data_IF_646969406951
#
_entry.id   IF_646969406951
#
_cell.length_a   1.000
_cell.length_b   1.000
_cell.length_c   1.000
_cell.angle_alpha   90.00
_cell.angle_beta   90.00
_cell.angle_gamma   90.00
#
_symmetry.space_group_name_H-M   'P 1'
#
loop_
_entity.id
_entity.type
_entity.pdbx_description
1 polymer ?
#
# COMPACT_ATOMS: atom_id res chain seq x y z
N UNK A 1 -9.91 17.59 2.48
CA UNK A 1 -10.12 18.20 1.21
C UNK A 1 -10.34 17.36 0.20
N UNK A 2 -11.58 17.96 -0.98
CA UNK A 2 -12.06 17.01 -1.60
C UNK A 2 -12.33 15.80 -2.30
N UNK A 3 -13.34 15.53 -2.79
CA UNK A 3 -14.12 14.57 -2.92
C UNK A 3 -15.43 13.42 -2.43
N UNK A 4 -15.87 14.27 -1.66
CA UNK A 4 -17.14 13.86 -1.18
C UNK A 4 -18.33 14.78 -1.76
N UNK A 5 -18.46 15.10 -2.45
CA UNK A 5 -19.07 16.20 -3.23
C UNK A 5 -20.49 15.55 -4.12
N UNK A 6 -20.57 14.59 -4.26
CA UNK A 6 -21.44 14.16 -5.44
C UNK A 6 -22.73 12.74 -4.67
N UNK A 7 -23.40 13.07 -3.94
CA UNK A 7 -24.42 12.02 -3.38
C UNK A 7 -25.98 12.94 -3.10
N UNK A 8 -26.37 13.59 -3.07
CA UNK A 8 -27.76 14.43 -2.98
C UNK A 8 -28.58 14.73 -3.87
N UNK A 9 -27.72 15.00 -5.00
CA UNK A 9 -28.84 14.94 -6.70
C UNK A 9 -29.43 13.63 -7.06
N UNK A 10 -29.49 12.72 -5.85
CA UNK A 10 -29.65 11.40 -7.01
C UNK A 10 -31.23 10.58 -6.36
N UNK A 11 -32.33 11.25 -5.75
CA UNK A 11 -33.06 10.74 -5.55
C UNK A 11 -34.55 11.52 -5.88
N UNK A 12 -34.46 12.43 -6.51
CA UNK A 12 -35.63 12.66 -7.64
C UNK A 12 -36.01 11.44 -8.38
N UNK A 13 -35.08 10.84 -8.97
CA UNK A 13 -35.32 9.70 -9.86
C UNK A 13 -35.67 8.40 -9.51
N UNK A 14 -36.25 8.05 -8.75
CA UNK A 14 -36.11 6.21 -8.25
C UNK A 14 -37.53 6.38 -6.90
N UNK A 15 -38.91 6.15 -7.35
CA UNK A 15 -39.58 6.22 -6.61
C UNK A 15 -41.12 5.60 -6.72
N UNK A 16 -41.21 4.84 -7.97
CA UNK A 16 -42.43 3.95 -8.15
C UNK A 16 -42.18 3.18 -9.40
N UNK A 17 -41.44 2.34 -9.18
CA UNK A 17 -41.55 0.71 -10.09
C UNK A 17 -41.63 -0.48 -9.32
N UNK A 18 -42.35 -0.66 -8.97
CA UNK A 18 -42.61 -2.46 -8.29
C UNK A 18 -44.17 -2.74 -8.14
N UNK A 19 -44.51 -3.00 -9.83
CA UNK A 19 -45.48 -4.51 -9.91
C UNK A 19 -46.96 -4.47 -9.75
N UNK A 20 -47.30 -3.95 -11.01
CA UNK A 20 -48.30 -4.68 -11.73
C UNK A 20 -48.26 -5.20 -12.94
N UNK A 21 -48.43 -6.55 -13.63
CA UNK A 21 -48.39 -6.96 -14.74
C UNK A 21 -50.11 -7.25 -15.67
N UNK A 22 -50.22 -6.40 -16.34
CA UNK A 22 -51.75 -6.27 -17.34
C UNK A 22 -52.58 -5.63 -16.74
N UNK A 23 -52.67 -5.07 -17.44
CA UNK A 23 -53.39 -3.73 -18.01
C UNK A 23 -52.88 -3.05 -19.06
N UNK A 24 -53.75 -3.50 -20.19
CA UNK A 24 -53.63 -2.59 -21.69
C UNK A 24 -54.37 -1.32 -20.79
N UNK A 25 -53.96 -0.35 -20.16
CA UNK A 25 -54.49 0.78 -19.72
C UNK A 25 -54.19 1.75 -20.76
N UNK A 26 -55.07 2.30 -21.71
CA UNK A 26 -55.00 3.62 -22.55
C UNK A 26 -54.49 4.33 -21.67
N UNK A 27 -53.01 5.02 -22.00
CA UNK A 27 -52.44 5.99 -20.87
C UNK A 27 -53.27 7.27 -20.94
N UNK A 28 -53.06 7.62 -19.82
CA UNK A 28 -53.57 8.70 -19.39
C UNK A 28 -53.26 10.28 -20.24
N UNK A 29 -53.99 11.15 -20.86
CA UNK A 29 -53.49 12.04 -22.10
C UNK A 29 -52.18 12.56 -21.49
N UNK A 30 -51.20 13.06 -21.79
CA UNK A 30 -50.01 13.48 -21.88
C UNK A 30 -49.96 14.99 -21.34
N UNK A 31 -51.19 15.29 -21.11
CA UNK A 31 -51.40 16.79 -20.46
C UNK A 31 -51.08 17.08 -18.90
N UNK A 32 -51.26 15.36 -18.44
CA UNK A 32 -51.19 15.53 -16.78
C UNK A 32 -49.70 15.20 -16.67
N UNK A 33 -49.13 15.18 -17.67
CA UNK A 33 -46.84 14.99 -17.42
C UNK A 33 -46.62 16.22 -16.57
N UNK A 34 -46.86 17.13 -17.37
CA UNK A 34 -46.38 18.45 -17.51
C UNK A 34 -46.66 18.94 -15.97
N UNK A 35 -48.28 19.11 -15.60
CA UNK A 35 -48.40 19.10 -14.17
C UNK A 35 -47.76 18.36 -13.04
N UNK A 36 -47.23 17.01 -13.27
CA UNK A 36 -46.52 16.18 -12.38
C UNK A 36 -45.26 16.75 -12.12
N UNK A 37 -44.44 16.98 -13.23
CA UNK A 37 -43.15 17.85 -13.30
C UNK A 37 -42.70 18.90 -12.49
N UNK A 38 -44.19 19.75 -12.53
CA UNK A 38 -43.84 21.25 -11.49
C UNK A 38 -43.80 21.19 -10.61
N UNK A 39 -44.85 20.43 -9.64
CA UNK A 39 -45.47 20.09 -8.23
C UNK A 39 -44.02 20.21 -7.35
N UNK A 40 -42.76 19.45 -8.16
CA UNK A 40 -41.73 18.72 -7.55
C UNK A 40 -40.94 20.45 -7.17
N UNK A 41 -41.03 21.46 -7.73
CA UNK A 41 -40.08 21.88 -8.06
C UNK A 41 -40.51 23.04 -6.91
N UNK A 42 -42.24 23.52 -6.58
CA UNK A 42 -42.89 24.05 -5.52
C UNK A 42 -42.79 23.35 -4.49
N UNK A 43 -42.53 21.77 -4.34
CA UNK A 43 -42.29 21.59 -3.01
C UNK A 43 -40.74 21.48 -3.00
N UNK A 44 -39.94 21.70 -3.30
CA UNK A 44 -38.65 20.99 -3.19
C UNK A 44 -38.16 23.22 -2.71
N UNK A 45 -38.85 23.84 -3.08
CA UNK A 45 -38.93 25.69 -3.01
C UNK A 45 -39.32 26.18 -1.60
N UNK A 46 -39.74 25.32 -0.89
CA UNK A 46 -40.47 25.61 0.54
C UNK A 46 -39.86 25.06 0.97
N UNK A 47 -39.16 23.53 1.00
CA UNK A 47 -37.88 23.06 1.25
C UNK A 47 -36.73 23.84 1.80
N UNK A 48 -36.21 23.84 1.19
CA UNK A 48 -34.78 25.13 0.88
C UNK A 48 -35.00 26.15 1.96
N UNK A 49 -35.94 26.59 1.85
CA UNK A 49 -36.29 27.78 2.94
C UNK A 49 -36.10 27.41 4.06
N UNK A 50 -36.70 26.34 4.31
CA UNK A 50 -36.20 25.92 5.78
C UNK A 50 -34.99 25.22 5.87
N UNK A 51 -34.58 24.74 5.10
CA UNK A 51 -32.90 24.91 5.19
C UNK A 51 -32.00 26.09 5.68
N UNK A 52 -32.37 27.15 5.04
CA UNK A 52 -31.65 28.42 5.27
C UNK A 52 -31.51 28.49 6.74
N UNK A 53 -32.30 28.45 6.98
CA UNK A 53 -32.86 28.99 8.43
C UNK A 53 -32.27 27.68 9.34
N UNK A 54 -32.03 26.65 9.20
CA UNK A 54 -31.12 25.94 10.05
C UNK A 54 -29.63 25.92 9.66
N UNK A 55 -29.36 26.68 8.55
CA UNK A 55 -27.78 27.30 8.37
C UNK A 55 -27.24 27.88 9.74
N UNK A 56 -28.34 29.49 9.83
CA UNK A 56 -28.14 29.81 10.49
C UNK A 56 -27.90 29.58 12.13
N UNK A 57 -29.09 28.64 12.39
CA UNK A 57 -29.11 28.07 13.74
C UNK A 57 -27.80 26.79 14.06
N UNK A 58 -26.93 26.40 12.90
CA UNK A 58 -25.52 25.46 13.39
C UNK A 58 -24.67 26.60 13.47
N UNK A 59 -24.83 27.59 12.51
CA UNK A 59 -23.64 28.65 12.86
C UNK A 59 -23.44 29.15 14.23
N UNK A 60 -24.58 29.63 14.47
CA UNK A 60 -24.67 29.66 16.31
C UNK A 60 -23.98 28.69 16.96
N UNK A 61 -24.25 27.30 16.82
CA UNK A 61 -23.91 26.42 17.71
C UNK A 61 -22.39 26.26 17.95
N UNK A 62 -21.84 26.07 16.40
CA UNK A 62 -20.23 25.91 15.88
C UNK A 62 -19.33 27.07 16.96
N UNK A 63 -20.15 28.22 16.65
CA UNK A 63 -19.27 29.27 18.04
C UNK A 63 -19.32 28.95 18.89
N UNK A 64 -20.34 28.59 19.90
CA UNK A 64 -20.60 28.36 20.80
C UNK A 64 -19.45 27.13 21.07
N UNK A 65 -19.20 26.46 20.52
CA UNK A 65 -18.20 25.29 20.84
C UNK A 65 -16.83 25.33 20.74
N UNK A 66 -16.40 26.70 19.60
CA UNK A 66 -15.24 26.94 19.48
C UNK A 66 -14.94 27.85 20.52
N UNK A 67 -16.21 28.28 20.91
CA UNK A 67 -15.55 29.46 22.44
C UNK A 67 -14.61 28.46 23.35
N UNK A 68 -16.10 27.09 23.90
CA UNK A 68 -15.20 26.15 24.99
C UNK A 68 -13.88 25.88 24.50
N UNK A 69 -13.28 25.88 23.09
CA UNK A 69 -12.22 25.35 22.98
C UNK A 69 -11.02 26.23 23.09
N UNK A 70 -11.23 27.78 23.52
CA UNK A 70 -10.29 28.85 23.63
C UNK A 70 -10.20 29.02 25.02
N UNK A 71 -11.09 28.17 25.39
CA UNK A 71 -11.17 28.27 27.42
C UNK A 71 -10.41 27.31 27.82
N UNK A 72 -10.66 26.28 27.35
CA UNK A 72 -9.37 24.85 27.19
C UNK A 72 -8.32 25.34 26.97
N UNK A 73 -7.73 25.44 25.61
CA UNK A 73 -6.59 26.19 25.20
C UNK A 73 -5.73 26.76 26.29
N UNK A 74 -6.15 27.92 26.90
CA UNK A 74 -6.14 28.81 27.96
C UNK A 74 -5.87 28.20 29.48
N UNK A 75 -6.62 27.53 29.60
CA UNK A 75 -6.16 26.28 30.80
C UNK A 75 -4.61 25.56 30.82
N UNK A 76 -4.59 25.56 29.13
CA UNK A 76 -3.60 24.64 28.95
C UNK A 76 -2.32 24.69 28.55
N UNK A 77 -2.62 26.59 28.74
CA UNK A 77 -1.08 27.37 28.79
C UNK A 77 -0.93 27.59 30.00
N UNK A 78 -1.92 27.80 31.10
CA UNK A 78 -1.74 27.91 32.16
C UNK A 78 -1.07 26.43 33.06
N UNK A 79 -1.12 25.52 32.36
CA UNK A 79 -0.43 24.75 33.11
C UNK A 79 0.60 24.32 32.52
N UNK A 80 1.26 24.79 31.29
CA UNK A 80 2.33 24.61 30.98
C UNK A 80 3.28 25.48 31.42
N UNK A 81 2.62 27.03 31.90
CA UNK A 81 3.63 27.95 32.59
C UNK A 81 3.65 27.35 34.30
N UNK A 82 2.71 26.53 34.60
CA UNK A 82 2.79 26.17 36.11
C UNK A 82 3.89 24.70 36.02
N UNK A 83 3.58 23.86 35.31
CA UNK A 83 5.12 23.00 34.84
C UNK A 83 6.45 23.36 34.54
N UNK A 84 6.78 24.71 33.81
CA UNK A 84 7.53 24.93 33.41
C UNK A 84 8.35 25.42 34.39
N UNK A 85 7.79 25.80 35.83
CA UNK A 85 8.15 26.55 36.97
C UNK A 85 8.36 25.28 38.02
N UNK A 86 7.99 23.94 37.83
CA UNK A 86 8.22 22.76 38.45
C UNK A 86 9.59 22.27 37.68
N UNK A 87 9.81 22.28 36.55
CA UNK A 87 10.89 21.77 35.86
C UNK A 87 12.11 22.59 36.43
N UNK A 88 12.12 23.49 36.20
CA UNK A 88 13.07 24.84 36.59
C UNK A 88 13.76 24.27 38.18
N UNK A 89 12.33 23.93 39.35
CA UNK A 89 13.05 23.76 40.42
C UNK A 89 13.68 22.10 41.03
N UNK A 90 13.30 21.31 39.61
CA UNK A 90 13.14 19.71 39.96
C UNK A 90 15.23 19.98 39.32
N UNK A 91 15.44 20.76 38.01
CA UNK A 91 17.25 21.21 37.69
C UNK A 91 17.40 21.89 39.15
N UNK A 92 16.89 22.53 39.76
CA UNK A 92 17.51 23.09 40.64
C UNK A 92 18.11 22.01 41.91
N UNK A 93 17.23 21.33 42.43
CA UNK A 93 17.24 20.22 43.35
C UNK A 93 18.58 19.06 42.75
N UNK A 94 18.35 18.85 41.25
CA UNK A 94 19.23 18.15 40.45
C UNK A 94 20.68 18.39 40.85
N UNK A 95 21.03 20.35 40.32
CA UNK A 95 22.63 20.58 40.46
C UNK A 95 22.86 20.63 41.80
N UNK A 96 21.95 20.94 43.21
CA UNK A 96 22.36 20.50 44.13
C UNK A 96 22.68 19.82 45.03
N UNK A 97 22.27 18.42 44.71
CA UNK A 97 22.62 16.73 44.80
C UNK A 97 23.90 16.67 43.65
N UNK A 98 24.16 17.24 42.77
CA UNK A 98 25.57 16.78 41.66
C UNK A 98 26.50 17.94 42.82
N UNK A 99 26.23 18.87 42.78
CA UNK A 99 27.41 19.72 44.13
C UNK A 99 27.67 19.02 45.03
N UNK A 100 26.66 18.37 45.77
CA UNK A 100 26.65 17.55 47.01
C UNK A 100 27.87 16.28 46.82
N UNK A 101 27.50 15.55 45.58
CA UNK A 101 28.42 14.47 44.84
C UNK A 101 29.48 15.31 44.93
N UNK A 102 29.96 16.14 44.06
CA UNK A 102 31.03 16.65 43.73
C UNK A 102 32.03 17.19 45.35
N UNK A 103 31.46 17.35 46.54
CA UNK A 103 31.98 17.52 47.41
C UNK A 103 32.70 16.31 48.26
N UNK A 104 31.48 15.37 48.29
CA UNK A 104 31.88 14.11 48.74
C UNK A 104 33.11 13.16 47.93
N UNK A 105 32.84 13.29 46.96
CA UNK A 105 34.33 12.78 46.31
C UNK A 105 35.26 13.50 46.48
N UNK A 106 35.69 15.10 46.54
CA UNK A 106 36.65 15.68 46.29
C UNK A 106 37.43 15.51 47.95
N UNK A 107 36.37 15.17 49.02
CA UNK A 107 36.76 14.90 50.39
C UNK A 107 37.31 13.31 49.94
N UNK A 108 37.28 12.32 49.36
CA UNK A 108 37.89 11.26 49.40
C UNK A 108 39.39 11.40 48.72
N UNK A 109 40.39 11.14 49.84
CA UNK A 109 41.43 11.74 49.80
C UNK A 109 43.25 10.51 49.06
N UNK A 110 42.60 9.60 49.04
CA UNK A 110 43.63 7.97 49.11
C UNK A 110 43.59 7.68 47.56
N UNK A 111 43.37 7.67 47.15
CA UNK A 111 42.74 7.24 45.62
C UNK A 111 44.55 7.33 44.48
N UNK A 112 44.65 6.05 44.20
CA UNK A 112 46.11 6.05 43.07
C UNK A 112 45.13 5.61 41.68
N UNK A 113 45.07 6.56 40.32
CA UNK A 113 45.43 7.78 40.48
C UNK A 113 44.58 8.67 41.26
N UNK A 114 45.19 9.74 41.61
CA UNK A 114 44.98 10.95 42.34
C UNK A 114 43.34 11.36 41.39
N UNK A 115 42.58 12.01 42.04
CA UNK A 115 41.13 12.49 41.62
C UNK A 115 40.12 11.27 40.32
N UNK A 116 40.46 10.16 40.62
CA UNK A 116 39.96 8.79 39.79
C UNK A 116 39.53 8.24 41.24
N UNK A 117 38.59 7.59 40.78
CA UNK A 117 38.19 6.13 42.01
C UNK A 117 37.52 5.71 40.82
N UNK A 118 37.87 3.74 40.81
CA UNK A 118 37.13 2.74 40.68
C UNK A 118 36.38 2.05 41.42
N UNK A 119 34.78 2.12 41.06
CA UNK A 119 33.78 1.70 41.35
C UNK A 119 33.54 0.29 40.69
N UNK A 120 33.63 -0.78 41.39
CA UNK A 120 33.97 -1.99 40.73
C UNK A 120 32.74 -2.51 39.80
N UNK A 121 31.49 -1.97 39.34
CA UNK A 121 30.85 -2.58 38.45
C UNK A 121 30.55 -1.27 37.42
N UNK A 122 31.66 0.14 37.44
CA UNK A 122 31.13 1.21 36.83
C UNK A 122 32.49 1.64 36.60
N UNK A 123 33.15 0.97 37.13
CA UNK A 123 34.43 2.08 36.42
C UNK A 123 35.14 2.86 36.64
N UNK A 124 36.05 3.56 36.31
CA UNK A 124 36.82 4.56 37.14
C UNK A 124 36.04 6.05 37.06
N UNK A 125 35.76 6.82 37.63
CA UNK A 125 35.14 8.09 38.02
C UNK A 125 35.67 8.84 38.07
N UNK A 126 35.75 10.32 37.81
CA UNK A 126 36.74 11.89 38.14
C UNK A 126 35.77 12.80 38.78
N UNK A 127 36.15 13.36 39.62
CA UNK A 127 35.86 15.10 40.25
C UNK A 127 35.54 15.61 39.09
N UNK A 128 36.03 16.01 38.26
CA UNK A 128 35.90 16.65 36.93
C UNK A 128 34.63 16.31 35.98
N UNK A 129 34.30 15.32 36.03
CA UNK A 129 33.53 14.91 35.37
C UNK A 129 32.03 14.78 35.97
N UNK A 130 31.84 14.94 37.17
CA UNK A 130 31.07 14.86 37.66
C UNK A 130 30.73 16.77 38.18
N UNK A 131 31.81 17.78 38.32
CA UNK A 131 31.80 18.97 38.06
C UNK A 131 31.08 19.37 36.67
N UNK A 132 31.43 18.75 35.71
CA UNK A 132 31.11 19.02 34.30
C UNK A 132 29.59 18.67 34.12
N UNK A 133 29.17 17.61 34.75
CA UNK A 133 27.73 17.29 34.82
C UNK A 133 26.87 18.40 35.66
N UNK A 134 27.10 18.76 36.74
CA UNK A 134 26.99 19.72 37.52
C UNK A 134 26.43 21.28 36.49
N UNK A 135 27.29 21.54 35.60
CA UNK A 135 27.47 22.94 35.19
C UNK A 135 26.51 22.28 33.48
N UNK A 136 26.57 21.50 32.93
CA UNK A 136 25.70 20.64 31.95
C UNK A 136 24.50 21.07 32.27
N UNK A 137 24.28 20.56 33.46
CA UNK A 137 22.87 20.50 33.84
C UNK A 137 22.30 22.13 34.17
N UNK A 138 23.19 23.02 34.72
CA UNK A 138 23.01 24.45 35.14
C UNK A 138 22.71 24.91 33.60
N UNK A 139 22.94 25.00 32.84
CA UNK A 139 23.06 25.35 31.33
C UNK A 139 22.03 24.49 30.52
N UNK A 140 21.47 23.40 30.82
CA UNK A 140 20.19 22.47 30.32
C UNK A 140 18.94 23.34 31.56
N UNK A 141 19.24 24.21 32.31
CA UNK A 141 18.08 24.57 33.33
C UNK A 141 17.83 25.83 32.74
N UNK A 142 18.88 26.95 32.49
CA UNK A 142 19.06 27.59 31.36
C UNK A 142 18.29 28.09 30.41
N UNK A 143 18.68 27.16 29.40
CA UNK A 143 18.26 26.89 28.02
C UNK A 143 16.57 26.55 28.49
N UNK A 144 16.09 25.77 29.19
CA UNK A 144 14.49 25.25 29.63
C UNK A 144 13.93 26.09 30.00
N UNK A 145 13.91 27.12 30.89
CA UNK A 145 13.70 28.29 30.99
C UNK A 145 13.75 29.44 30.12
N UNK A 146 14.56 30.02 29.38
CA UNK A 146 14.58 30.45 28.26
C UNK A 146 13.51 30.21 27.25
N UNK A 147 13.60 28.61 26.84
CA UNK A 147 12.38 28.24 25.92
C UNK A 147 10.90 28.20 26.42
N UNK A 148 10.81 27.75 27.47
CA UNK A 148 9.52 28.32 28.43
C UNK A 148 9.40 29.59 28.15
N UNK A 149 9.59 30.56 28.33
CA UNK A 149 10.05 32.05 28.42
C UNK A 149 9.74 32.49 27.09
N UNK A 150 10.06 32.20 26.15
CA UNK A 150 9.48 32.39 24.64
C UNK A 150 9.02 31.65 23.93
N UNK A 151 8.34 30.34 24.61
CA UNK A 151 7.03 29.89 24.67
C UNK A 151 7.39 29.28 23.47
N UNK A 152 9.07 28.75 23.29
CA UNK A 152 9.34 27.62 22.77
C UNK A 152 9.65 26.06 23.21
N UNK A 153 9.57 26.21 24.32
CA UNK A 153 8.98 25.06 25.06
C UNK A 153 8.41 23.50 24.24
N UNK A 154 9.07 22.65 23.94
CA UNK A 154 7.65 21.65 23.24
C UNK A 154 7.79 20.61 24.37
N UNK A 155 6.28 20.44 24.64
CA UNK A 155 5.93 19.17 25.82
C UNK A 155 4.50 18.58 24.91
N UNK A 156 4.54 17.23 25.46
CA UNK A 156 3.99 16.56 24.74
C UNK A 156 2.48 16.50 25.71
N UNK A 157 1.45 16.62 24.99
CA UNK A 157 -0.12 16.28 25.37
C UNK A 157 -0.67 15.38 25.32
N UNK A 158 -1.53 14.60 26.05
CA UNK A 158 -1.65 13.24 25.67
C UNK A 158 -3.03 13.78 25.19
N UNK A 159 -2.95 12.57 24.22
CA UNK A 159 -4.52 13.26 22.83
C UNK A 159 -3.90 14.39 22.07
N UNK A 160 -2.95 14.82 22.20
CA UNK A 160 -2.61 16.14 21.17
C UNK A 160 -1.34 16.02 20.15
N UNK A 161 -0.39 15.52 21.38
CA UNK A 161 0.98 15.51 20.90
C UNK A 161 2.28 16.25 21.11
N UNK A 162 3.20 16.44 20.79
CA UNK A 162 4.45 17.23 21.22
C UNK A 162 3.76 18.92 20.52
N UNK A 163 4.20 19.83 21.23
CA UNK A 163 3.77 21.09 20.87
C UNK A 163 4.44 22.12 22.11
N UNK A 164 4.54 23.47 21.21
CA UNK A 164 5.18 24.76 21.87
C UNK A 164 4.07 25.86 22.39
N UNK A 165 4.49 26.19 23.70
CA UNK A 165 3.63 27.49 24.01
C UNK A 165 3.30 28.44 22.90
N UNK A 166 4.07 28.50 21.64
CA UNK A 166 3.57 29.43 20.87
C UNK A 166 2.39 28.76 19.48
N UNK A 167 2.41 27.36 19.77
CA UNK A 167 1.47 26.86 19.18
C UNK A 167 0.27 26.88 19.64
N UNK A 168 0.27 26.71 20.59
CA UNK A 168 -1.11 26.95 21.77
C UNK A 168 -1.58 28.13 21.46
N UNK A 169 -0.71 29.18 21.43
CA UNK A 169 -0.95 30.66 21.20
C UNK A 169 -1.67 30.75 20.12
N UNK A 170 -0.99 30.46 18.95
CA UNK A 170 -1.50 29.84 17.59
C UNK A 170 -2.78 29.64 17.63
N UNK A 171 -3.08 28.37 18.68
CA UNK A 171 -4.50 27.68 18.28
C UNK A 171 -5.64 28.73 18.66
N UNK A 172 -5.27 28.84 19.64
CA UNK A 172 -6.15 30.34 20.49
C UNK A 172 -6.42 31.17 19.52
N UNK A 173 -5.62 31.77 18.87
CA UNK A 173 -6.07 32.69 17.93
C UNK A 173 -6.16 32.74 16.64
N UNK A 174 -6.24 31.01 16.28
CA UNK A 174 -7.08 31.05 14.85
C UNK A 174 -8.15 29.94 15.29
N UNK A 175 -8.44 30.01 16.55
CA UNK A 175 -9.76 29.39 16.88
C UNK A 175 -10.63 30.77 16.80
N UNK A 176 -10.10 31.70 17.54
CA UNK A 176 -10.67 33.20 17.96
C UNK A 176 -11.14 33.75 16.28
N UNK A 177 -10.29 33.85 15.20
CA UNK A 177 -10.46 33.94 13.73
C UNK A 177 -11.34 32.92 13.72
N UNK A 178 -11.26 31.90 13.66
CA UNK A 178 -12.50 30.93 12.92
C UNK A 178 -13.46 31.48 13.65
N UNK A 179 -13.76 31.84 14.86
CA UNK A 179 -15.62 32.72 15.26
C UNK A 179 -15.65 33.92 14.51
N UNK A 180 -14.76 34.82 14.19
CA UNK A 180 -15.31 35.78 13.24
C UNK A 180 -15.34 35.44 12.12
N UNK A 181 -14.36 34.35 11.39
CA UNK A 181 -14.89 33.94 9.88
C UNK A 181 -15.90 33.34 9.59
N UNK A 182 -16.61 32.14 10.72
CA UNK A 182 -17.83 31.64 10.58
C UNK A 182 -19.08 33.12 10.52
N UNK A 183 -18.93 34.18 11.45
CA UNK A 183 -20.11 34.66 11.93
C UNK A 183 -19.66 36.24 10.75
N UNK A 184 -18.97 36.57 10.09
CA UNK A 184 -18.89 37.05 8.78
C UNK A 184 -19.65 36.20 7.58
N UNK A 185 -19.05 35.04 7.42
CA UNK A 185 -19.41 34.20 6.43
C UNK A 185 -21.12 33.45 6.64
N UNK A 186 -21.78 33.76 7.74
CA UNK A 186 -23.22 34.10 7.55
C UNK A 186 -23.43 34.86 6.97
N UNK A 187 -23.08 36.32 7.42
CA UNK A 187 -23.84 37.46 6.93
C UNK A 187 -23.76 37.36 5.27
N UNK A 188 -22.41 37.27 4.92
CA UNK A 188 -22.30 37.04 2.88
C UNK A 188 -23.31 36.42 2.55
N UNK A 189 -23.64 35.15 3.47
CA UNK A 189 -24.55 34.11 2.81
C UNK A 189 -23.24 32.78 2.32
N UNK A 190 -21.92 32.96 2.65
CA UNK A 190 -20.84 32.46 2.76
C UNK A 190 -20.76 30.92 3.37
N UNK A 191 -21.39 31.06 4.69
CA UNK A 191 -20.83 30.14 5.64
C UNK A 191 -21.70 28.56 5.59
N UNK A 192 -21.04 27.70 5.36
CA UNK A 192 -21.55 26.32 5.05
C UNK A 192 -21.27 25.50 6.63
N UNK A 193 -22.87 24.95 6.70
CA UNK A 193 -22.99 23.64 7.51
C UNK A 193 -23.36 22.79 6.85
N UNK A 194 -23.48 21.43 7.99
CA UNK A 194 -24.12 20.41 7.36
C UNK A 194 -25.35 20.53 8.29
N UNK A 195 -26.85 20.09 7.20
CA UNK A 195 -28.14 20.31 7.85
C UNK A 195 -28.69 18.71 7.07
N UNK A 196 -29.03 17.98 8.48
CA UNK A 196 -30.17 16.91 8.21
C UNK A 196 -30.36 16.77 6.92
N UNK A 197 -30.61 15.85 6.05
CA UNK A 197 -31.21 16.13 4.83
C UNK A 197 -30.54 16.21 3.67
N UNK A 198 -29.55 17.40 4.14
CA UNK A 198 -29.00 18.70 2.71
C UNK A 198 -27.20 18.36 3.07
N UNK A 199 -26.49 17.82 3.76
CA UNK A 199 -25.47 17.83 3.75
C UNK A 199 -24.83 19.22 4.17
N UNK A 200 -23.49 19.34 4.14
CA UNK A 200 -22.76 20.75 4.31
C UNK A 200 -23.44 21.76 2.64
N UNK A 201 -24.14 22.22 3.69
CA UNK A 201 -24.43 23.13 2.39
C UNK A 201 -24.42 24.71 2.68
N UNK A 202 -24.00 25.90 1.92
CA UNK A 202 -23.42 27.49 1.92
C UNK A 202 -24.90 27.90 1.84
N UNK A 203 -25.28 29.15 2.89
CA UNK A 203 -26.55 30.03 2.48
C UNK A 203 -26.49 30.56 1.04
N UNK A 204 -25.54 30.83 0.39
CA UNK A 204 -25.96 31.45 -0.63
C UNK A 204 -25.90 30.55 -2.26
N UNK A 205 -25.56 29.48 -1.96
CA UNK A 205 -26.06 27.97 -2.36
C UNK A 205 -27.77 27.77 -2.22
N UNK A 206 -27.90 27.85 -1.45
CA UNK A 206 -29.55 27.52 -1.13
C UNK A 206 -30.39 28.98 -1.88
N UNK A 207 -29.59 29.86 -1.71
CA UNK A 207 -30.62 31.03 -2.26
C UNK A 207 -30.54 31.18 -3.34
N UNK A 208 -29.07 30.86 -4.40
CA UNK A 208 -28.89 30.63 -5.60
C UNK A 208 -30.12 29.61 -6.16
N UNK A 209 -29.81 28.70 -5.67
CA UNK A 209 -30.79 27.19 -5.87
C UNK A 209 -32.58 27.70 -5.83
N UNK A 210 -32.59 28.51 -4.59
CA UNK A 210 -34.44 29.06 -4.78
C UNK A 210 -34.66 29.93 -6.17
N UNK A 211 -33.68 30.89 -6.53
CA UNK A 211 -33.60 31.69 -7.73
C UNK A 211 -33.65 31.01 -8.69
N UNK A 212 -32.95 29.49 -9.31
CA UNK A 212 -32.64 28.71 -10.31
C UNK A 212 -34.01 27.90 -10.49
N UNK A 213 -34.38 27.73 -9.01
CA UNK A 213 -35.94 26.98 -9.35
C UNK A 213 -36.57 27.54 -9.64
N UNK A 214 -37.23 28.68 -9.52
CA UNK A 214 -38.09 29.70 -10.00
C UNK A 214 -37.53 29.97 -11.44
N UNK A 215 -36.54 29.96 -12.02
CA UNK A 215 -36.31 30.17 -13.59
C UNK A 215 -36.50 28.73 -13.73
N UNK A 216 -36.42 27.73 -13.57
CA UNK A 216 -36.51 26.41 -14.43
C UNK A 216 -38.24 26.29 -14.52
N UNK A 217 -38.89 26.62 -13.39
CA UNK A 217 -39.69 26.72 -13.88
C UNK A 217 -40.73 27.19 -15.15
N UNK A 218 -39.98 28.42 -15.05
CA UNK A 218 -40.64 29.57 -16.19
C UNK A 218 -40.11 28.82 -17.68
N UNK A 219 -38.92 28.17 -17.57
CA UNK A 219 -38.20 27.61 -18.79
C UNK A 219 -38.75 26.03 -19.10
N UNK A 220 -39.48 25.42 -18.32
CA UNK A 220 -40.10 24.48 -19.12
C UNK A 220 -41.61 24.49 -19.67
N UNK A 221 -42.23 25.74 -19.06
CA UNK A 221 -43.11 25.48 -20.01
C UNK A 221 -43.60 26.67 -21.12
N UNK A 222 -42.01 27.07 -21.37
CA UNK A 222 -41.46 27.89 -22.85
C UNK A 222 -41.30 26.66 -24.01
N UNK A 223 -40.64 25.46 -23.34
CA UNK A 223 -39.81 24.25 -24.43
C UNK A 223 -41.12 23.24 -24.32
N UNK A 224 -42.53 23.25 -23.45
CA UNK A 224 -43.40 22.48 -24.09
C UNK A 224 -43.85 22.95 -25.41
N UNK A 225 -44.00 24.48 -25.49
CA UNK A 225 -44.62 25.05 -26.58
C UNK A 225 -43.84 24.84 -27.85
N UNK A 226 -42.30 24.71 -28.09
CA UNK A 226 -41.96 24.54 -29.13
C UNK A 226 -41.57 23.56 -29.54
N UNK A 227 -41.86 22.33 -29.23
CA UNK A 227 -42.04 20.63 -29.29
C UNK A 227 -40.06 20.60 -29.04
N UNK A 228 -39.75 20.82 -28.02
CA UNK A 228 -38.74 20.55 -27.75
C UNK A 228 -38.53 20.00 -26.84
N UNK A 229 -39.85 19.90 -26.13
CA UNK A 229 -39.69 19.54 -25.01
C UNK A 229 -39.38 17.78 -24.71
N UNK A 230 -38.72 17.37 -23.82
CA UNK A 230 -38.22 16.08 -23.32
C UNK A 230 -39.62 15.09 -23.00
N UNK A 231 -39.90 13.85 -23.45
CA UNK A 231 -40.94 13.37 -22.72
C UNK A 231 -39.99 12.21 -22.62
N UNK A 232 -40.09 11.29 -21.33
CA UNK A 232 -39.93 10.24 -21.25
C UNK A 232 -40.96 9.02 -21.65
N UNK A 233 -40.70 8.48 -22.66
CA UNK A 233 -41.43 7.52 -23.61
C UNK A 233 -40.59 5.89 -22.62
N UNK A 234 -41.65 4.93 -22.56
CA UNK A 234 -41.69 3.86 -22.11
C UNK A 234 -40.60 3.18 -23.28
N UNK A 235 -39.20 2.41 -22.55
CA UNK A 235 -38.43 1.47 -23.23
C UNK A 235 -37.93 2.35 -23.99
N UNK A 236 -37.65 3.90 -24.20
CA UNK A 236 -37.10 5.05 -25.05
C UNK A 236 -36.21 5.65 -24.58
N UNK A 237 -36.88 6.01 -23.63
CA UNK A 237 -36.47 6.93 -22.47
C UNK A 237 -36.63 8.54 -23.08
N UNK A 238 -36.03 9.31 -22.29
CA UNK A 238 -36.11 11.04 -22.56
C UNK A 238 -36.35 11.78 -24.27
N UNK A 239 -37.18 11.90 -25.07
CA UNK A 239 -36.93 11.83 -26.45
C UNK A 239 -37.88 13.35 -26.35
N UNK A 240 -37.26 14.22 -27.60
CA UNK A 240 -37.84 15.22 -27.99
C UNK A 240 -38.29 15.05 -29.38
N UNK A 241 -39.97 15.41 -29.72
CA UNK A 241 -40.27 15.39 -30.96
C UNK A 241 -39.54 15.80 -31.83
N UNK A 242 -38.38 16.33 -31.78
CA UNK A 242 -37.69 16.66 -33.16
C UNK A 242 -36.45 15.59 -32.80
N UNK A 243 -36.03 14.66 -31.64
CA UNK A 243 -34.82 13.60 -31.88
C UNK A 243 -35.27 12.16 -32.35
N UNK A 244 -36.42 11.71 -32.11
CA UNK A 244 -36.82 10.74 -32.35
C UNK A 244 -36.46 10.63 -33.87
N UNK A 245 -37.19 11.35 -34.59
CA UNK A 245 -37.20 11.51 -36.17
C UNK A 245 -35.48 11.60 -36.68
N UNK A 246 -34.94 11.88 -35.75
CA UNK A 246 -33.52 11.79 -36.64
C UNK A 246 -32.79 10.16 -36.04
N UNK A 247 -32.82 9.66 -34.86
CA UNK A 247 -32.56 8.97 -34.60
C UNK A 247 -32.57 7.62 -35.56
N UNK A 248 -34.40 7.22 -35.67
CA UNK A 248 -34.62 6.49 -36.69
C UNK A 248 -34.21 5.96 -37.88
N UNK A 249 -33.57 7.54 -38.44
CA UNK A 249 -33.03 7.82 -39.59
C UNK A 249 -32.01 6.99 -39.61
N UNK A 250 -30.81 7.26 -38.64
CA UNK A 250 -29.43 7.51 -37.92
C UNK A 250 -29.45 5.64 -38.06
N UNK A 251 -30.56 4.74 -37.24
CA UNK A 251 -29.93 3.58 -36.70
C UNK A 251 -30.47 2.74 -38.04
N UNK A 252 -31.55 2.82 -38.62
CA UNK A 252 -31.44 2.24 -40.00
C UNK A 252 -30.55 2.47 -41.13
N UNK A 253 -29.51 2.94 -40.68
CA UNK A 253 -28.13 3.26 -41.59
C UNK A 253 -26.92 2.52 -41.20
N UNK A 254 -27.02 2.16 -39.54
CA UNK A 254 -25.96 1.45 -38.87
C UNK A 254 -26.30 0.14 -38.94
N UNK A 255 -27.40 -0.53 -39.27
CA UNK A 255 -27.81 -2.34 -39.59
C UNK A 255 -27.19 -2.24 -40.44
N UNK A 256 -27.29 -1.37 -41.32
CA UNK A 256 -27.49 -1.95 -42.94
C UNK A 256 -25.31 -2.07 -42.93
N UNK A 257 -24.83 -0.88 -42.10
CA UNK A 257 -23.06 -0.88 -42.18
C UNK A 257 -22.53 -2.44 -41.41
N UNK A 258 -23.15 -3.04 -40.46
CA UNK A 258 -22.85 -3.65 -39.57
C UNK A 258 -22.59 -5.39 -40.22
N UNK A 259 -23.83 -5.45 -40.74
CA UNK A 259 -24.04 -6.51 -41.72
C UNK A 259 -22.77 -7.23 -43.34
N UNK A 260 -22.12 -5.84 -43.40
CA UNK A 260 -21.29 -6.23 -44.49
C UNK A 260 -20.00 -5.82 -43.98
N UNK A 261 -19.60 -5.55 -42.32
CA UNK A 261 -18.21 -5.91 -42.07
C UNK A 261 -17.69 -7.34 -41.28
N UNK A 262 -19.51 -8.05 -41.00
CA UNK A 262 -19.51 -9.56 -40.23
C UNK A 262 -19.10 -10.32 -41.72
N UNK A 263 -19.78 -10.20 -42.80
CA UNK A 263 -19.19 -11.17 -44.06
C UNK A 263 -17.65 -10.62 -44.40
N UNK A 264 -16.89 -9.85 -44.09
CA UNK A 264 -15.85 -9.54 -44.46
C UNK A 264 -14.80 -10.37 -43.49
N UNK A 265 -15.17 -11.11 -42.10
CA UNK A 265 -14.71 -11.36 -40.85
C UNK A 265 -13.24 -10.27 -40.09
N UNK A 266 -14.20 -8.93 -40.81
CA UNK A 266 -13.58 -8.09 -39.64
C UNK A 266 -14.03 -7.69 -38.37
N UNK A 267 -15.20 -8.75 -38.05
CA UNK A 267 -16.38 -8.39 -36.40
C UNK A 267 -15.07 -8.60 -35.44
N UNK A 268 -14.67 -8.04 -34.87
CA UNK A 268 -14.03 -8.12 -33.46
C UNK A 268 -14.83 -9.26 -31.92
N UNK A 269 -14.29 -10.10 -31.74
CA UNK A 269 -15.02 -10.44 -29.96
C UNK A 269 -13.91 -10.07 -28.78
N UNK A 270 -13.69 -10.22 -27.98
CA UNK A 270 -13.31 -9.89 -26.84
C UNK A 270 -13.66 -11.71 -26.27
N UNK A 271 -12.58 -12.06 -25.68
CA UNK A 271 -12.37 -13.16 -25.01
C UNK A 271 -11.37 -13.00 -23.66
N UNK A 272 -11.88 -13.19 -22.38
CA UNK A 272 -10.18 -13.05 -21.50
C UNK A 272 -9.23 -13.97 -21.75
N UNK A 273 -9.20 -14.76 -22.66
CA UNK A 273 -8.12 -15.40 -22.65
C UNK A 273 -7.14 -14.43 -23.91
N UNK A 274 -7.64 -13.55 -25.07
CA UNK A 274 -7.05 -12.85 -26.11
C UNK A 274 -7.11 -11.80 -26.57
N UNK A 275 -8.02 -11.24 -25.46
CA UNK A 275 -8.44 -10.12 -25.89
C UNK A 275 -9.09 -9.69 -27.29
N UNK A 276 -9.74 -8.08 -27.56
CA UNK A 276 -9.93 -8.09 -28.59
C UNK A 276 -9.63 -8.64 -29.87
N UNK A 277 -10.00 -9.52 -30.90
CA UNK A 277 -9.68 -10.13 -32.02
C UNK A 277 -10.59 -10.29 -32.77
N UNK A 278 -10.05 -10.12 -34.55
CA UNK A 278 -11.09 -10.44 -35.61
C UNK A 278 -10.67 -11.99 -35.82
N UNK A 279 -12.00 -12.68 -35.74
CA UNK A 279 -12.04 -14.43 -36.53
C UNK A 279 -10.27 -14.48 -37.62
N UNK A 280 -9.79 -13.67 -38.38
CA UNK A 280 -8.65 -13.49 -39.23
C UNK A 280 -7.49 -13.37 -38.08
N UNK A 281 -7.55 -12.71 -37.36
CA UNK A 281 -6.43 -12.58 -36.12
C UNK A 281 -6.27 -13.83 -35.39
N UNK A 282 -7.59 -14.21 -34.43
CA UNK A 282 -7.48 -15.24 -33.95
C UNK A 282 -6.59 -16.96 -34.61
N UNK A 283 -7.64 -16.93 -36.04
CA UNK A 283 -6.99 -18.27 -36.59
C UNK A 283 -5.26 -18.19 -36.78
N UNK A 284 -4.87 -16.96 -36.97
CA UNK A 284 -3.34 -16.47 -37.31
C UNK A 284 -2.71 -16.89 -36.20
N UNK A 285 -2.99 -16.75 -34.46
CA UNK A 285 -2.64 -16.65 -33.51
C UNK A 285 -2.67 -18.33 -32.74
N UNK A 286 -3.78 -19.03 -32.93
CA UNK A 286 -4.10 -19.99 -33.17
C UNK A 286 -2.70 -21.04 -33.67
N UNK A 287 -2.61 -20.86 -34.68
CA UNK A 287 -1.63 -21.83 -35.62
C UNK A 287 -0.20 -21.38 -34.85
N UNK A 288 -0.33 -20.00 -34.15
CA UNK A 288 1.85 -19.75 -33.92
C UNK A 288 1.72 -20.52 -32.81
N UNK A 289 0.67 -20.47 -31.74
CA UNK A 289 0.12 -21.02 -29.98
C UNK A 289 0.44 -23.01 -30.35
N UNK A 290 0.50 -23.07 -30.96
CA UNK A 290 0.41 -24.71 -32.00
C UNK A 290 1.99 -24.97 -31.62
N UNK A 291 2.59 -24.09 -32.65
CA UNK A 291 3.84 -24.47 -32.94
C UNK A 291 4.41 -23.87 -31.76
N UNK A 292 4.15 -22.89 -30.49
CA UNK A 292 5.16 -22.54 -29.42
C UNK A 292 4.79 -24.07 -28.24
N UNK A 293 3.45 -23.93 -28.26
CA UNK A 293 3.36 -25.29 -26.93
C UNK A 293 3.79 -26.58 -27.40
N UNK A 294 4.05 -26.92 -28.35
CA UNK A 294 4.99 -28.49 -28.85
C UNK A 294 6.63 -27.76 -28.75
N UNK A 295 7.14 -27.11 -28.90
CA UNK A 295 8.51 -26.53 -28.51
C UNK A 295 8.81 -27.24 -27.59
N UNK A 296 7.52 -26.08 -26.18
CA UNK A 296 8.18 -25.47 -25.13
C UNK A 296 8.30 -27.38 -24.23
N UNK A 297 6.93 -27.85 -24.54
CA UNK A 297 6.75 -29.71 -24.19
C UNK A 297 8.13 -30.42 -24.60
N UNK A 298 8.72 -30.05 -25.62
CA UNK A 298 9.98 -30.83 -25.91
C UNK A 298 10.92 -30.26 -25.33
N UNK A 299 10.65 -29.20 -25.33
CA UNK A 299 12.24 -28.38 -23.91
C UNK A 299 12.51 -28.94 -22.81
N UNK A 300 11.00 -29.14 -22.06
CA UNK A 300 10.67 -30.06 -20.84
C UNK A 300 11.21 -30.95 -20.48
N UNK A 301 10.85 -32.00 -21.49
CA UNK A 301 11.20 -33.51 -21.72
C UNK A 301 12.87 -33.34 -21.99
N UNK A 302 13.63 -32.33 -22.36
CA UNK A 302 14.94 -32.69 -23.09
C UNK A 302 15.73 -32.26 -21.57
N UNK A 303 14.96 -31.73 -20.74
CA UNK A 303 15.58 -31.11 -19.49
C UNK A 303 16.19 -29.69 -20.04
N UNK A 304 16.05 -29.20 -21.10
CA UNK A 304 16.52 -27.80 -21.65
C UNK A 304 15.93 -26.43 -21.45
N UNK A 305 14.42 -26.96 -20.66
CA UNK A 305 13.39 -25.41 -20.36
C UNK A 305 14.87 -24.76 -19.08
N UNK A 306 15.08 -23.27 -18.77
CA UNK A 306 15.66 -22.66 -18.61
C UNK A 306 14.51 -22.14 -17.08
N UNK A 307 14.51 -22.21 -16.23
CA UNK A 307 14.24 -21.45 -14.87
C UNK A 307 14.97 -20.70 -14.59
N UNK A 308 14.42 -19.44 -14.12
CA UNK A 308 15.17 -18.05 -12.65
C UNK A 308 15.21 -18.78 -11.49
N UNK A 309 16.28 -19.17 -10.62
CA UNK A 309 16.79 -19.59 -9.16
C UNK A 309 17.01 -18.48 -8.44
N UNK A 310 16.74 -18.02 -7.25
CA UNK A 310 16.80 -16.56 -6.81
C UNK A 310 18.54 -16.63 -6.65
N UNK A 311 18.88 -17.99 -6.35
CA UNK A 311 20.47 -17.71 -5.73
C UNK A 311 22.03 -18.40 -7.44
N UNK A 312 20.80 -19.20 -7.94
CA UNK A 312 21.73 -19.41 -9.31
C UNK A 312 21.44 -18.95 -10.59
N UNK A 313 20.96 -17.99 -11.04
CA UNK A 313 20.26 -17.19 -12.01
C UNK A 313 19.37 -18.03 -13.07
N UNK A 314 19.56 -18.02 -14.36
CA UNK A 314 19.36 -18.83 -14.98
C UNK A 314 19.83 -20.19 -15.58
N UNK A 315 19.03 -21.20 -14.93
CA UNK A 315 19.68 -22.68 -14.84
C UNK A 315 18.64 -23.50 -15.56
N UNK A 316 19.71 -24.87 -16.60
CA UNK A 316 18.67 -26.04 -16.77
C UNK A 316 18.73 -26.89 -15.82
N UNK A 317 17.61 -27.75 -15.85
CA UNK A 317 17.76 -29.04 -15.30
C UNK A 317 19.05 -29.89 -15.28
N UNK A 318 19.48 -30.12 -16.30
CA UNK A 318 20.21 -30.78 -16.95
C UNK A 318 22.18 -29.95 -16.37
N UNK A 319 21.97 -28.93 -16.11
CA UNK A 319 23.61 -27.94 -15.59
C UNK A 319 23.11 -28.40 -14.38
N UNK A 320 22.44 -28.18 -13.48
CA UNK A 320 21.86 -29.13 -11.96
C UNK A 320 22.09 -30.36 -11.93
N UNK A 321 21.67 -31.04 -12.54
CA UNK A 321 22.14 -32.54 -12.47
C UNK A 321 23.77 -32.57 -12.68
N UNK A 322 24.25 -31.93 -13.71
CA UNK A 322 26.02 -32.12 -13.55
C UNK A 322 26.80 -31.19 -12.68
N UNK A 323 26.30 -30.26 -12.33
CA UNK A 323 26.61 -30.11 -10.70
C UNK A 323 26.24 -31.08 -9.84
N UNK A 324 25.83 -31.53 -9.75
CA UNK A 324 25.29 -32.71 -8.26
C UNK A 324 26.28 -33.88 -8.42
N UNK A 325 26.66 -34.43 -9.53
CA UNK A 325 27.48 -35.21 -9.40
C UNK A 325 28.81 -34.46 -9.82
N UNK A 326 29.30 -33.48 -9.59
CA UNK A 326 30.67 -32.76 -9.36
C UNK A 326 30.92 -32.49 -7.80
N UNK A 327 29.25 -32.21 -7.39
CA UNK A 327 29.61 -32.34 -5.80
C UNK A 327 29.72 -33.62 -5.25
N UNK A 328 28.93 -34.21 -5.91
CA UNK A 328 29.43 -36.18 -5.22
C UNK A 328 30.64 -36.49 -5.57
N UNK A 329 31.51 -36.22 -6.52
CA UNK A 329 32.77 -36.60 -7.09
C UNK A 329 33.97 -35.60 -5.94
N UNK A 330 33.73 -34.63 -5.49
CA UNK A 330 34.45 -33.82 -4.66
C UNK A 330 34.04 -34.54 -3.30
N UNK A 331 32.72 -34.35 -2.83
CA UNK A 331 32.62 -35.42 -1.46
C UNK A 331 33.42 -36.65 -1.11
N UNK A 332 33.69 -37.39 -2.58
CA UNK A 332 33.80 -38.57 -2.25
C UNK A 332 35.28 -38.56 -2.22
N UNK A 333 35.71 -37.33 -3.41
CA UNK A 333 37.45 -37.25 -2.84
C UNK A 333 37.72 -36.90 -1.32
N UNK A 334 36.92 -36.08 -1.22
CA UNK A 334 37.77 -35.70 0.57
C UNK A 334 37.31 -36.51 1.53
N UNK A 335 36.40 -37.18 1.60
CA UNK A 335 36.15 -38.18 2.13
C UNK A 335 36.92 -39.56 1.92
N UNK A 336 37.70 -39.82 0.73
CA UNK A 336 38.53 -40.80 0.60
C UNK A 336 40.22 -40.30 1.26
N UNK A 337 40.71 -38.63 1.32
CA UNK A 337 41.34 -37.63 1.46
C UNK A 337 41.66 -37.96 2.84
N UNK A 338 40.58 -37.80 3.52
CA UNK A 338 40.49 -37.90 5.08
C UNK A 338 40.43 -39.44 5.36
N UNK A 339 39.48 -40.75 4.98
CA UNK A 339 40.12 -42.25 5.26
C UNK A 339 41.46 -42.22 5.20
N UNK A 340 42.24 -41.64 4.46
CA UNK A 340 43.69 -41.75 4.00
C UNK A 340 44.58 -40.92 4.86
N UNK A 341 43.86 -39.65 6.03
CA UNK A 341 44.71 -39.07 6.80
C UNK A 341 45.58 -38.11 5.92
N UNK A 342 45.53 -37.74 4.64
CA UNK A 342 45.85 -36.64 3.24
C UNK A 342 45.00 -35.63 3.44
N UNK A 343 44.23 -35.33 4.30
CA UNK A 343 43.37 -33.89 4.19
C UNK A 343 44.80 -33.03 4.10
N UNK A 344 44.52 -31.73 4.25
CA UNK A 344 45.77 -30.79 4.66
C UNK A 344 45.31 -29.41 5.05
N UNK A 345 45.64 -29.15 6.07
CA UNK A 345 44.69 -27.92 6.40
C UNK A 345 45.66 -27.03 7.03
N UNK A 346 45.23 -25.56 7.11
CA UNK A 346 46.39 -24.87 8.10
C UNK A 346 46.14 -25.03 9.54
N UNK A 347 47.43 -24.84 10.17
CA UNK A 347 47.03 -25.11 11.61
C UNK A 347 48.25 -24.36 12.51
N UNK A 348 48.45 -24.25 13.85
CA UNK A 348 49.09 -23.60 14.88
C UNK A 348 50.58 -24.53 14.40
N UNK A 349 50.91 -25.43 13.81
CA UNK A 349 51.98 -26.02 13.66
C UNK A 349 52.42 -25.93 12.27
N UNK A 350 51.86 -25.19 11.42
CA UNK A 350 51.60 -24.83 9.77
C UNK A 350 50.65 -25.49 8.85
N UNK A 351 50.86 -25.64 7.72
CA UNK A 351 50.28 -26.48 6.81
C UNK A 351 50.51 -27.78 6.81
N UNK A 352 49.67 -29.04 7.67
CA UNK A 352 50.10 -30.15 7.64
C UNK A 352 48.49 -30.52 7.93
N UNK A 353 49.13 -32.39 7.05
CA UNK A 353 48.13 -33.67 7.27
C UNK A 353 47.92 -34.16 8.81
N UNK A 354 46.82 -35.15 8.69
CA UNK A 354 47.22 -35.83 10.11
C UNK A 354 48.42 -36.62 10.27
N UNK A 355 48.76 -37.33 8.98
CA UNK A 355 49.96 -37.89 9.18
C UNK A 355 51.19 -37.34 9.32
N UNK A 356 51.23 -35.95 8.85
CA UNK A 356 53.02 -35.35 9.24
C UNK A 356 52.27 -34.81 10.99
N UNK A 357 51.22 -34.63 11.51
CA UNK A 357 51.63 -34.13 12.31
C UNK A 357 51.56 -35.47 13.38
N UNK A 358 51.07 -36.55 12.85
CA UNK A 358 51.21 -37.80 13.89
C UNK A 358 52.87 -38.40 13.73
N UNK A 359 53.79 -38.12 12.67
CA UNK A 359 54.93 -38.36 12.65
C UNK A 359 55.83 -37.44 13.68
N UNK A 360 55.35 -36.17 13.77
CA UNK A 360 55.88 -35.05 14.22
C UNK A 360 55.54 -35.23 16.07
N UNK A 361 54.77 -35.54 15.99
CA UNK A 361 54.72 -36.14 17.86
C UNK A 361 55.23 -37.10 17.94
N UNK A 362 55.47 -38.28 17.00
CA UNK A 362 56.21 -39.51 17.54
C UNK A 362 57.31 -38.97 17.44
N UNK A 363 58.13 -38.57 16.37
CA UNK A 363 58.87 -37.73 16.71
C UNK A 363 59.88 -36.84 17.93
N UNK A 364 58.50 -36.03 18.06
CA UNK A 364 58.79 -35.29 19.04
C UNK A 364 58.79 -36.07 20.69
N UNK A 365 57.89 -37.30 20.50
CA UNK A 365 57.79 -38.77 21.59
C UNK A 365 59.35 -38.90 21.87
N UNK A 366 59.92 -39.56 20.95
CA UNK A 366 61.26 -39.74 20.65
C UNK A 366 62.61 -39.26 21.46
N UNK A 367 62.54 -37.44 21.01
CA UNK A 367 63.08 -36.80 21.53
C UNK A 367 62.95 -36.87 23.27
N UNK A 368 61.94 -36.55 23.40
CA UNK A 368 61.51 -36.00 25.24
C UNK A 368 61.97 -37.65 26.13
N UNK A 369 62.10 -38.77 25.21
CA UNK A 369 62.63 -39.93 25.87
C UNK A 369 64.85 -39.69 25.77
N UNK A 370 65.36 -38.77 25.64
CA UNK A 370 66.46 -38.71 25.43
C UNK A 370 66.94 -38.79 27.34
N UNK A 371 67.92 -39.28 27.53
CA UNK A 371 68.42 -39.37 29.50
C UNK A 371 68.66 -37.96 30.09
N UNK A 372 69.32 -37.15 29.29
CA UNK A 372 70.62 -36.05 29.30
C UNK A 372 70.12 -35.19 28.61
N UNK A 373 68.33 -34.71 28.68
CA UNK A 373 67.83 -33.44 28.33
C UNK A 373 67.66 -32.69 29.63
N UNK A 374 67.93 -31.38 28.83
CA UNK A 374 67.78 -30.39 30.06
C UNK A 374 66.62 -29.99 30.29
N UNK A 375 66.05 -29.09 31.33
CA UNK A 375 64.63 -28.96 31.62
C UNK A 375 63.93 -28.20 30.67
N UNK A 376 65.11 -26.76 30.00
CA UNK A 376 64.04 -25.77 29.05
C UNK A 376 63.99 -26.55 27.64
N UNK A 377 64.40 -27.80 27.17
CA UNK A 377 64.35 -28.42 26.08
C UNK A 377 63.24 -29.32 26.37
N UNK A 378 62.85 -29.88 27.84
CA UNK A 378 62.01 -30.96 27.91
C UNK A 378 60.58 -29.65 27.55
N UNK A 379 60.69 -28.40 28.13
CA UNK A 379 59.79 -27.47 28.37
C UNK A 379 59.23 -26.84 27.21
N UNK A 380 60.44 -26.92 25.82
CA UNK A 380 59.67 -26.28 24.58
C UNK A 380 59.56 -27.60 23.83
N UNK A 381 59.67 -28.88 24.39
CA UNK A 381 59.17 -30.18 23.33
C UNK A 381 58.00 -30.14 24.06
N UNK A 382 57.36 -30.04 25.16
CA UNK A 382 56.36 -30.06 25.27
C UNK A 382 55.30 -29.07 25.21
N UNK A 383 55.49 -27.75 24.69
CA UNK A 383 55.12 -26.85 24.26
C UNK A 383 54.55 -27.43 22.90
N UNK A 384 55.87 -27.97 22.04
CA UNK A 384 55.65 -28.21 20.85
C UNK A 384 54.89 -29.21 20.57
N UNK A 385 54.37 -30.43 21.51
CA UNK A 385 53.59 -30.82 21.29
C UNK A 385 52.25 -30.53 21.53
N UNK A 386 51.83 -29.28 22.06
CA UNK A 386 50.91 -29.46 22.48
C UNK A 386 50.23 -28.88 21.50
N UNK A 387 50.85 -27.49 20.68
CA UNK A 387 50.57 -27.17 19.45
C UNK A 387 50.55 -28.45 18.53
N UNK A 388 51.29 -29.06 18.44
CA UNK A 388 50.75 -30.54 17.75
C UNK A 388 49.47 -31.52 17.84
N UNK A 389 49.03 -31.84 19.31
CA UNK A 389 48.28 -31.95 19.76
C UNK A 389 46.63 -30.96 19.54
N UNK A 390 47.20 -29.93 19.44
CA UNK A 390 45.81 -28.57 19.47
C UNK A 390 45.68 -28.25 17.59
N UNK A 391 46.98 -28.64 16.84
CA UNK A 391 46.78 -29.08 14.97
C UNK A 391 45.76 -30.26 15.23
N UNK A 392 46.19 -31.40 15.85
CA UNK A 392 45.17 -32.59 15.25
C UNK A 392 43.76 -32.43 15.56
N UNK A 393 43.74 -31.38 16.51
CA UNK A 393 42.02 -31.45 17.10
C UNK A 393 41.39 -30.39 16.33
N UNK A 394 42.32 -29.20 15.81
CA UNK A 394 41.73 -28.69 15.00
C UNK A 394 41.63 -28.83 13.43
N UNK A 395 42.27 -30.12 12.80
CA UNK A 395 42.17 -30.70 11.92
C UNK A 395 40.74 -31.33 11.72
N UNK A 396 40.47 -32.13 12.78
CA UNK A 396 38.86 -33.07 12.88
C UNK A 396 38.23 -31.65 12.67
N UNK A 397 38.30 -30.65 13.55
CA UNK A 397 36.99 -29.87 13.53
C UNK A 397 37.25 -28.91 11.84
N UNK A 398 38.15 -29.26 11.04
CA UNK A 398 37.84 -28.02 10.28
C UNK A 398 37.34 -29.43 8.65
N UNK A 399 38.09 -30.64 8.87
CA UNK A 399 37.42 -31.28 8.06
C UNK A 399 35.87 -31.72 8.26
N UNK A 400 35.07 -31.93 9.73
CA UNK A 400 33.60 -31.89 9.96
C UNK A 400 33.14 -30.84 9.05
N UNK A 401 33.58 -29.84 9.59
CA UNK A 401 33.09 -28.37 9.04
C UNK A 401 32.92 -28.35 7.02
N UNK A 402 33.96 -29.13 6.51
CA UNK A 402 34.32 -28.71 5.16
C UNK A 402 33.24 -29.88 4.45
N UNK A 403 33.25 -31.16 4.91
CA UNK A 403 31.83 -32.20 4.71
C UNK A 403 30.13 -31.77 5.27
N UNK A 404 30.00 -31.05 6.05
CA UNK A 404 29.36 -30.62 6.27
C UNK A 404 28.65 -29.49 5.23
N UNK A 405 29.54 -28.24 4.56
CA UNK A 405 29.61 -27.39 3.82
C UNK A 405 29.35 -27.93 2.33
N UNK A 406 30.23 -29.12 1.99
CA UNK A 406 30.13 -29.69 0.78
C UNK A 406 28.40 -30.40 0.80
N UNK A 407 27.93 -30.69 2.02
CA UNK A 407 26.49 -32.02 1.81
C UNK A 407 25.29 -30.96 2.01
N UNK A 408 25.48 -29.55 2.57
CA UNK A 408 24.48 -28.45 2.51
C UNK A 408 24.58 -28.43 1.03
N UNK A 409 25.49 -28.03 0.37
CA UNK A 409 25.08 -27.63 -1.12
C UNK A 409 24.54 -28.68 -1.70
N UNK A 410 25.22 -29.76 -1.94
CA UNK A 410 24.98 -31.02 -2.75
C UNK A 410 23.08 -30.73 -2.57
N UNK A 411 22.94 -31.09 -1.02
CA UNK A 411 21.29 -31.31 -0.86
C UNK A 411 20.10 -29.66 -1.21
N UNK A 412 20.91 -28.70 -1.28
CA UNK A 412 20.29 -27.73 -1.47
C UNK A 412 20.37 -27.62 -3.21
N UNK A 413 21.06 -27.88 -3.91
CA UNK A 413 21.11 -28.22 -5.14
C UNK A 413 20.21 -29.30 -5.71
N UNK A 414 20.02 -30.42 -5.14
CA UNK A 414 19.13 -31.89 -5.28
C UNK A 414 18.16 -30.85 -5.31
N UNK A 415 17.12 -30.24 -4.29
CA UNK A 415 16.36 -29.56 -3.90
C UNK A 415 15.41 -28.99 -4.96
N UNK A 416 15.97 -28.32 -5.71
CA UNK A 416 16.03 -27.63 -7.00
C UNK A 416 15.71 -28.60 -8.00
N UNK A 417 16.03 -29.66 -8.37
CA UNK A 417 16.28 -30.42 -9.24
C UNK A 417 14.37 -30.86 -9.31
N UNK A 418 14.16 -31.19 -8.38
CA UNK A 418 13.09 -31.85 -7.81
C UNK A 418 11.50 -30.69 -7.71
N UNK A 419 12.15 -29.51 -7.63
CA UNK A 419 11.50 -28.52 -7.84
C UNK A 419 11.14 -28.11 -9.36
N UNK A 420 11.81 -28.45 -10.54
CA UNK A 420 12.07 -27.56 -11.72
C UNK A 420 10.68 -28.22 -12.60
N UNK A 421 10.00 -29.28 -12.19
CA UNK A 421 9.04 -30.07 -13.11
C UNK A 421 8.24 -29.03 -12.62
N UNK A 422 7.83 -28.64 -11.17
CA UNK A 422 6.95 -28.03 -10.29
C UNK A 422 6.68 -26.80 -11.04
N UNK A 423 7.79 -25.90 -11.78
CA UNK A 423 7.90 -24.67 -11.89
C UNK A 423 7.49 -24.41 -13.51
N UNK A 424 7.72 -25.57 -14.45
CA UNK A 424 6.97 -25.58 -15.72
C UNK A 424 5.77 -25.97 -15.68
N UNK A 425 5.03 -26.96 -15.00
CA UNK A 425 3.76 -27.37 -14.77
C UNK A 425 2.83 -26.47 -15.41
N UNK A 426 2.86 -25.18 -14.35
CA UNK A 426 2.22 -24.09 -14.63
C UNK A 426 1.59 -23.32 -15.80
N UNK A 427 3.06 -22.89 -16.52
CA UNK A 427 3.11 -22.61 -17.90
C UNK A 427 2.91 -23.55 -19.11
N UNK A 428 3.08 -24.27 -18.57
CA UNK A 428 2.45 -25.67 -19.91
C UNK A 428 0.84 -25.49 -19.40
N UNK A 429 0.03 -25.39 -18.16
CA UNK A 429 -0.98 -25.50 -18.30
C UNK A 429 -1.73 -24.30 -18.45
N UNK A 430 -1.13 -23.19 -18.50
CA UNK A 430 -1.11 -21.81 -19.15
C UNK A 430 -1.66 -22.00 -20.78
N UNK A 431 -0.30 -22.03 -21.30
CA UNK A 431 -0.38 -22.54 -22.44
C UNK A 431 -1.57 -23.50 -23.14
N UNK A 432 -1.47 -24.59 -22.57
CA UNK A 432 -3.05 -25.54 -23.13
C UNK A 432 -4.37 -24.88 -23.13
N UNK A 433 -4.31 -23.99 -21.48
CA UNK A 433 -5.66 -23.48 -21.66
C UNK A 433 -6.03 -22.63 -22.34
N UNK A 434 -4.85 -21.62 -22.65
CA UNK A 434 -5.20 -20.15 -24.19
C UNK A 434 -5.65 -21.11 -25.25
N UNK A 435 -5.04 -22.24 -25.72
CA UNK A 435 -5.21 -23.15 -26.95
C UNK A 435 -6.59 -23.26 -27.27
N UNK A 436 -7.30 -23.95 -25.75
CA UNK A 436 -8.51 -24.61 -25.90
C UNK A 436 -9.88 -23.28 -25.42
N UNK A 437 -9.38 -22.12 -25.19
CA UNK A 437 -10.15 -20.99 -25.21
C UNK A 437 -10.56 -20.45 -26.49
N UNK A 438 -8.89 -20.14 -27.06
CA UNK A 438 -8.70 -19.75 -28.74
C UNK A 438 -9.37 -20.75 -30.05
N UNK A 439 -10.01 -21.81 -29.67
CA UNK A 439 -10.01 -22.95 -30.36
C UNK A 439 -11.95 -22.54 -30.13
N UNK A 440 -12.51 -22.57 -28.98
CA UNK A 440 -14.08 -22.39 -28.82
C UNK A 440 -14.90 -20.83 -29.17
N UNK A 441 -13.10 -19.91 -29.09
CA UNK A 441 -13.92 -18.78 -29.85
C UNK A 441 -14.24 -18.15 -30.64
N UNK A 442 -13.56 -19.29 -31.74
CA UNK A 442 -13.92 -19.62 -32.91
C UNK A 442 -15.67 -19.95 -33.33
N UNK A 443 -16.38 -20.74 -32.76
CA UNK A 443 -17.62 -21.19 -33.33
C UNK A 443 -18.38 -20.00 -32.69
N UNK A 444 -17.99 -18.83 -32.09
CA UNK A 444 -18.52 -18.07 -31.46
C UNK A 444 -19.14 -16.95 -32.36
N UNK A 445 -18.58 -16.87 -33.14
CA UNK A 445 -18.47 -14.99 -34.20
C UNK A 445 -20.03 -15.40 -35.00
N UNK A 446 -20.45 -16.48 -35.34
CA UNK A 446 -21.71 -16.72 -35.94
C UNK A 446 -23.17 -16.41 -35.21
N UNK A 447 -22.90 -16.96 -33.74
CA UNK A 447 -23.51 -16.14 -32.98
C UNK A 447 -23.60 -15.16 -32.34
N UNK A 448 -22.24 -14.10 -32.11
CA UNK A 448 -22.13 -12.88 -32.27
C UNK A 448 -22.83 -12.48 -33.12
N UNK A 449 -22.78 -12.63 -34.44
CA UNK A 449 -23.25 -11.34 -35.22
C UNK A 449 -24.43 -11.39 -35.36
N UNK A 450 -25.15 -12.91 -35.14
CA UNK A 450 -26.99 -12.39 -34.71
C UNK A 450 -26.74 -11.68 -33.65
N UNK A 451 -26.50 -11.90 -32.65
CA UNK A 451 -25.93 -11.10 -31.09
C UNK A 451 -26.27 -9.66 -31.64
N UNK A 452 -25.34 -9.24 -32.62
CA UNK A 452 -24.95 -7.73 -32.55
C UNK A 452 -26.14 -7.18 -33.84
N UNK A 453 -26.79 -7.79 -34.63
CA UNK A 453 -27.92 -6.96 -35.51
C UNK A 453 -29.36 -6.60 -35.15
N UNK A 454 -30.23 -8.09 -34.56
CA UNK A 454 -30.88 -8.42 -34.21
C UNK A 454 -31.85 -7.32 -32.86
N UNK A 455 -30.78 -7.02 -31.85
CA UNK A 455 -31.44 -6.44 -31.38
C UNK A 455 -31.38 -4.59 -31.80
N UNK A 456 -30.73 -4.28 -32.98
CA UNK A 456 -30.54 -2.92 -34.03
C UNK A 456 -32.01 -2.79 -34.13
N UNK A 457 -32.46 -4.05 -34.84
CA UNK A 457 -33.47 -4.39 -35.75
C UNK A 457 -34.71 -4.23 -34.93
N UNK A 458 -34.53 -4.90 -33.55
CA UNK A 458 -35.74 -4.54 -32.72
C UNK A 458 -35.98 -3.11 -32.19
N UNK A 459 -34.76 -2.19 -31.77
CA UNK A 459 -34.79 -1.08 -31.30
C UNK A 459 -35.55 0.26 -32.42
N UNK A 460 -35.12 -0.71 -33.80
CA UNK A 460 -35.78 0.13 -35.04
C UNK A 460 -37.78 0.42 -34.87
N UNK A 461 -37.90 -1.05 -34.57
CA UNK A 461 -39.48 -0.98 -34.20
C UNK A 461 -39.92 -0.17 -33.17
N UNK A 462 -39.41 -0.11 -31.96
CA UNK A 462 -39.65 0.46 -30.80
C UNK A 462 -39.89 1.81 -30.89
N UNK A 463 -38.77 2.51 -31.60
CA UNK A 463 -38.30 4.10 -31.58
C UNK A 463 -39.88 4.51 -32.67
N UNK A 464 -40.48 4.03 -33.56
CA UNK A 464 -41.60 3.98 -33.92
C UNK A 464 -42.61 4.15 -33.62
N UNK A 465 -43.12 3.37 -32.65
CA UNK A 465 -43.74 3.53 -31.77
C UNK A 465 -43.88 4.58 -30.75
N UNK A 466 -43.15 5.10 -29.83
CA UNK A 466 -42.67 5.80 -28.94
C UNK A 466 -43.41 7.13 -29.29
N UNK A 467 -43.20 7.59 -30.19
CA UNK A 467 -43.41 9.00 -31.29
C UNK A 467 -44.75 9.22 -31.07
N UNK A 468 -46.18 8.64 -30.62
CA UNK A 468 -47.08 8.65 -30.16
C UNK A 468 -47.76 9.37 -29.01
N UNK A 469 -46.47 8.56 -28.26
CA UNK A 469 -46.62 9.30 -26.66
C UNK A 469 -45.97 11.04 -26.20
N UNK A 470 -46.06 11.83 -27.35
CA UNK A 470 -45.67 13.35 -26.99
C UNK A 470 -46.16 14.10 -26.92
N UNK A 471 -47.06 15.44 -26.49
CA UNK A 471 -47.97 15.67 -26.18
C UNK A 471 -48.15 17.12 -27.69
N UNK A 472 -49.13 17.18 -28.24
CA UNK A 472 -48.52 18.00 -29.70
C UNK A 472 -48.51 16.80 -30.73
N UNK A 473 -48.37 16.09 -30.74
CA UNK A 473 -48.02 14.98 -31.93
C UNK A 473 -49.03 14.69 -33.11
N UNK A 474 -50.24 15.27 -32.75
CA UNK A 474 -51.32 15.52 -33.56
C UNK A 474 -51.38 16.46 -35.10
#
# INVERSE_FOLDING_TARGET
METRMRWLQALWFIGALALAPGLMGVPARAHDLVGTELQPLVDELSELKGVSSEIERRARQRVSQLQKWVDWWTKVKEFFSETATRLARDFEERIVNMQKATATLSGLTDAAPPGKRNLPQHGWHDTLTIAKAAADLEKERAKSLQLAAELKASWFIAGVGWMTGLAIQRAIDDTQKEIRDIQQAVRDGSHVVNVSGYGWTRGSTVSARIAELEKQEKSIRERVASGDYPVTIPGLGVRTRKLLDAEISALEADIARRRAKAAAGELSIHRPAFDWKTKNQLQAELAAADKAFEATKKAVSDGIYSSWLVENGWAKRVELEARVKSLDQTLAKTQDALAKGEYRAQLPVGWSTAKEIERSLESLGKQLGVPHLDAKARERIAKEMEVCRKSLAELQSLSALDLALLALERAKVSRWITGFMALARPDLERRELVRSEASDGLDDYSTEETLWIRPLENQLARLKAAKAWIPGSQ
#
